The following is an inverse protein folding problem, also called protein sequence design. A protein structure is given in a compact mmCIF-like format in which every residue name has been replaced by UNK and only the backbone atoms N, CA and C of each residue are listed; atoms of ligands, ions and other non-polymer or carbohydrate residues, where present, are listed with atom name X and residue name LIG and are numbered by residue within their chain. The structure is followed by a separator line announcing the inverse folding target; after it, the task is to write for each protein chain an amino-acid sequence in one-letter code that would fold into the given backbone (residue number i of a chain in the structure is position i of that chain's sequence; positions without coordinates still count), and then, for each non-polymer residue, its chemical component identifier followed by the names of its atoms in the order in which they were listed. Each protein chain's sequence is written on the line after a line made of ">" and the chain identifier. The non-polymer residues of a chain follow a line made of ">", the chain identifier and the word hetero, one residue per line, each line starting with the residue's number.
data_IF_178580945759
#
_entry.id   IF_178580945759
#
_cell.length_a   1.000
_cell.length_b   1.000
_cell.length_c   1.000
_cell.angle_alpha   90.00
_cell.angle_beta   90.00
_cell.angle_gamma   90.00
#
_symmetry.space_group_name_H-M   'P 1'
#
loop_
_entity.id
_entity.type
_entity.pdbx_description
1 polymer ?
#
# COMPACT_ATOMS: atom_id res chain seq x y z
N UNK A 1 7.13 14.76 41.37
CA UNK A 1 7.45 14.72 39.57
C UNK A 1 7.13 13.38 39.26
N UNK A 2 5.73 12.82 38.91
CA UNK A 2 6.56 11.47 38.22
C UNK A 2 7.06 11.13 37.04
N UNK A 3 8.30 10.58 37.15
CA UNK A 3 9.54 10.17 36.55
C UNK A 3 9.15 8.70 35.45
N UNK A 4 8.80 9.45 33.98
CA UNK A 4 8.34 8.51 32.96
C UNK A 4 9.60 7.70 31.80
N UNK A 5 9.97 6.73 33.07
CA UNK A 5 11.13 6.09 32.42
C UNK A 5 10.71 4.77 32.49
N UNK A 6 10.15 4.31 31.52
CA UNK A 6 9.66 2.64 31.21
C UNK A 6 10.12 2.38 29.72
N UNK A 7 11.24 2.02 29.37
CA UNK A 7 12.29 1.43 28.19
C UNK A 7 11.11 0.68 27.57
N UNK A 8 10.95 1.17 26.40
CA UNK A 8 9.98 0.28 25.72
C UNK A 8 10.50 -1.25 25.58
N UNK A 9 9.82 -2.20 25.09
CA UNK A 9 10.17 -3.86 25.22
C UNK A 9 10.86 -3.94 24.04
N UNK A 10 12.42 -4.16 24.53
CA UNK A 10 12.84 -4.34 23.36
C UNK A 10 12.34 -5.73 22.17
N UNK A 11 12.40 -5.05 21.23
CA UNK A 11 11.50 -6.03 19.81
C UNK A 11 13.03 -6.91 19.29
N UNK A 12 13.47 -8.06 19.43
CA UNK A 12 14.62 -8.81 18.96
C UNK A 12 14.91 -8.34 17.76
N UNK A 13 16.08 -7.90 18.12
CA UNK A 13 16.83 -7.41 17.03
C UNK A 13 17.88 -8.10 15.86
N UNK A 14 16.24 -8.67 14.82
CA UNK A 14 17.06 -9.32 13.91
C UNK A 14 17.87 -8.71 13.36
N UNK A 15 19.33 -9.17 13.51
CA UNK A 15 20.69 -9.05 12.94
C UNK A 15 20.21 -9.94 11.42
N UNK A 16 20.32 -8.56 10.27
CA UNK A 16 19.81 -8.65 9.31
C UNK A 16 21.15 -9.17 8.51
N UNK A 17 22.70 -9.36 8.90
CA UNK A 17 23.81 -9.46 8.37
C UNK A 17 23.63 -11.06 8.15
N UNK A 18 22.65 -12.05 8.67
CA UNK A 18 22.27 -13.14 8.27
C UNK A 18 21.43 -13.59 7.96
N UNK A 19 20.47 -12.53 7.37
CA UNK A 19 19.10 -12.58 6.55
C UNK A 19 19.56 -12.36 4.92
N UNK A 20 19.61 -13.53 4.09
CA UNK A 20 20.05 -13.55 3.09
C UNK A 20 18.35 -13.51 2.26
N UNK A 21 18.06 -12.29 1.81
CA UNK A 21 16.42 -12.53 0.43
C UNK A 21 17.57 -12.87 -0.56
N UNK A 22 17.80 -13.81 -1.34
CA UNK A 22 17.62 -14.29 -2.53
C UNK A 22 17.61 -13.91 -3.64
N UNK A 23 16.31 -12.81 -3.76
CA UNK A 23 16.23 -11.84 -4.27
C UNK A 23 15.90 -10.26 -4.18
N UNK A 24 16.80 -10.09 -3.34
CA UNK A 24 17.21 -8.85 -2.67
C UNK A 24 17.85 -8.02 -4.35
N UNK A 25 17.52 -6.69 -4.71
CA UNK A 25 18.03 -6.16 -5.87
C UNK A 25 17.57 -6.64 -7.05
N UNK A 26 16.67 -7.68 -7.51
CA UNK A 26 15.86 -8.19 -8.29
C UNK A 26 15.05 -7.24 -8.55
N UNK A 27 14.80 -6.54 -10.08
CA UNK A 27 13.83 -5.64 -10.66
C UNK A 27 12.68 -6.38 -11.42
N UNK A 28 11.60 -6.64 -11.04
CA UNK A 28 10.61 -6.89 -11.78
C UNK A 28 9.89 -6.20 -11.89
N UNK A 29 9.18 -6.39 -13.77
CA UNK A 29 8.30 -5.43 -14.37
C UNK A 29 7.03 -6.78 -14.44
N UNK A 30 6.28 -5.92 -14.51
CA UNK A 30 4.45 -7.20 -14.36
C UNK A 30 3.47 -5.86 -14.79
N UNK A 31 2.95 -6.20 -15.83
CA UNK A 31 1.79 -5.49 -16.56
C UNK A 31 0.42 -6.16 -15.34
N UNK A 32 -0.11 -4.97 -14.99
CA UNK A 32 -0.99 -4.76 -13.88
C UNK A 32 -2.16 -4.06 -14.49
N UNK A 33 -3.58 -5.35 -14.63
CA UNK A 33 -5.21 -4.49 -15.22
C UNK A 33 -5.88 -5.06 -14.42
N UNK A 34 -6.81 -3.84 -14.39
CA UNK A 34 -8.43 -4.39 -13.44
C UNK A 34 -9.04 -2.89 -13.90
N UNK A 35 -10.21 -3.35 -13.01
CA UNK A 35 -11.13 -1.87 -12.95
C UNK A 35 -10.16 -0.92 -12.22
N UNK A 36 -9.92 -1.46 -10.96
CA UNK A 36 -9.10 -0.23 -10.12
C UNK A 36 -7.52 -1.12 -9.56
N UNK A 37 -6.74 -0.03 -9.50
CA UNK A 37 -5.85 -0.18 -8.71
C UNK A 37 -4.84 0.20 -7.48
N UNK A 38 -5.13 -0.32 -6.19
CA UNK A 38 -4.92 0.63 -5.19
C UNK A 38 -3.48 0.27 -4.75
N UNK A 39 -2.86 1.11 -3.99
CA UNK A 39 -1.82 1.40 -3.42
C UNK A 39 -1.64 1.68 -1.95
N UNK A 40 -1.40 0.66 -1.26
CA UNK A 40 -1.47 1.22 0.44
C UNK A 40 -0.21 0.91 1.18
N UNK A 41 0.13 1.42 2.45
CA UNK A 41 0.61 1.18 3.25
C UNK A 41 -0.14 -0.20 4.75
N UNK A 42 0.43 -1.08 4.93
CA UNK A 42 -0.22 -2.02 5.76
C UNK A 42 -0.50 -1.27 6.49
N UNK A 43 -2.03 -1.26 7.99
CA UNK A 43 -1.43 -1.20 8.97
C UNK A 43 -0.11 -1.78 9.65
N UNK A 44 0.45 -1.05 10.63
CA UNK A 44 1.70 -1.54 11.35
C UNK A 44 1.77 -2.64 11.74
N UNK A 45 1.48 -3.85 10.67
CA UNK A 45 2.76 -5.04 11.48
C UNK A 45 3.75 -4.82 11.74
N UNK A 46 4.40 -5.49 12.37
CA UNK A 46 5.74 -5.77 12.64
C UNK A 46 6.75 -6.07 11.62
N UNK A 47 6.24 -6.43 11.40
CA UNK A 47 6.96 -7.20 10.23
C UNK A 47 6.67 -6.94 8.32
N UNK A 48 5.63 -6.12 8.27
CA UNK A 48 5.03 -4.79 7.10
C UNK A 48 6.35 -3.92 6.56
N UNK A 49 7.27 -4.18 5.54
CA UNK A 49 8.12 -3.56 4.86
C UNK A 49 7.61 -2.97 3.80
N UNK A 50 6.95 -3.23 3.30
CA UNK A 50 6.63 -2.64 1.77
C UNK A 50 5.67 -2.21 1.59
N UNK A 51 4.94 -1.20 0.50
CA UNK A 51 3.89 -0.80 0.10
C UNK A 51 3.14 -2.17 -0.64
N UNK A 52 1.89 -2.03 0.03
CA UNK A 52 1.27 -3.03 -0.90
C UNK A 52 0.49 -3.04 -1.84
N UNK A 53 0.55 -3.34 -3.08
CA UNK A 53 -0.41 -3.02 -4.84
C UNK A 53 -1.01 -3.90 -4.81
N UNK A 54 -2.81 -3.99 -4.62
CA UNK A 54 -3.56 -4.87 -5.09
C UNK A 54 -4.57 -4.62 -6.38
N UNK A 55 -4.62 -5.30 -7.56
CA UNK A 55 -5.45 -4.75 -8.56
C UNK A 55 -6.82 -5.80 -8.30
N UNK A 56 -7.70 -4.73 -8.65
CA UNK A 56 -9.47 -5.55 -8.82
C UNK A 56 -9.50 -6.18 -9.98
N UNK A 57 -10.73 -7.09 -9.72
CA UNK A 57 -10.92 -8.06 -10.89
C UNK A 57 -10.86 -7.13 -12.56
N UNK A 58 -10.84 -7.99 -13.63
CA UNK A 58 -9.90 -7.12 -14.87
C UNK A 58 -12.16 -7.43 -15.17
N UNK A 59 -13.06 -7.72 -15.54
CA UNK A 59 -14.24 -7.75 -16.07
C UNK A 59 -15.09 -7.90 -14.87
N UNK A 60 -15.69 -6.95 -13.66
CA UNK A 60 -16.61 -7.43 -12.69
C UNK A 60 -17.59 -7.42 -13.39
N UNK A 61 -19.11 -8.17 -13.43
CA UNK A 61 -20.00 -7.75 -13.73
C UNK A 61 -20.72 -6.77 -12.79
N UNK A 62 -21.88 -6.15 -13.12
CA UNK A 62 -22.27 -5.09 -12.30
C UNK A 62 -22.72 -5.25 -11.39
N UNK A 63 -23.64 -6.13 -10.77
CA UNK A 63 -23.93 -6.66 -9.65
C UNK A 63 -22.51 -6.89 -8.86
N UNK A 64 -21.17 -7.68 -8.91
CA UNK A 64 -20.33 -7.90 -8.23
C UNK A 64 -19.49 -6.34 -7.83
N UNK A 65 -19.68 -5.50 -8.73
CA UNK A 65 -18.99 -4.27 -8.58
C UNK A 65 -19.94 -3.26 -7.70
N UNK A 66 -21.30 -3.07 -7.44
CA UNK A 66 -22.25 -2.90 -6.96
C UNK A 66 -22.17 -3.11 -5.34
N UNK A 67 -21.89 -4.72 -5.12
CA UNK A 67 -21.84 -5.71 -3.73
C UNK A 67 -20.49 -4.93 -3.37
N UNK A 68 -19.45 -5.01 -4.20
CA UNK A 68 -17.95 -4.73 -3.66
C UNK A 68 -17.55 -3.13 -3.51
N UNK A 69 -18.63 -2.20 -3.79
CA UNK A 69 -18.33 -0.55 -3.66
C UNK A 69 -19.52 -0.58 -2.13
N UNK A 70 -20.14 -1.12 -1.54
CA UNK A 70 -21.21 -1.24 -0.44
C UNK A 70 -20.08 -1.88 0.60
N UNK A 71 -19.17 -3.04 0.10
CA UNK A 71 -18.70 -3.79 1.13
C UNK A 71 -17.54 -2.99 1.43
N UNK A 72 -16.62 -1.89 0.46
CA UNK A 72 -15.87 -1.11 0.95
C UNK A 72 -16.28 0.17 1.81
N UNK A 73 -17.54 0.34 1.19
CA UNK A 73 -18.29 1.87 2.35
C UNK A 73 -18.43 1.16 3.72
N UNK A 74 -18.51 -0.14 4.29
CA UNK A 74 -18.85 -0.75 5.01
C UNK A 74 -17.03 -1.04 6.03
N UNK A 75 -16.29 -0.40 5.30
CA UNK A 75 -14.86 -0.14 5.63
C UNK A 75 -13.80 -1.96 5.89
N UNK A 76 -14.81 -3.06 4.62
CA UNK A 76 -14.10 -4.06 4.71
C UNK A 76 -13.35 -3.64 3.45
N UNK A 77 -11.93 -4.83 3.29
CA UNK A 77 -10.88 -4.69 2.15
C UNK A 77 -11.45 -4.94 1.00
N UNK A 78 -11.15 -4.70 0.11
CA UNK A 78 -11.36 -4.73 -1.52
C UNK A 78 -10.78 -5.93 -1.66
N UNK A 79 -11.29 -6.94 -2.60
CA UNK A 79 -11.43 -7.76 -3.25
C UNK A 79 -10.28 -7.95 -4.29
N UNK A 80 -8.75 -8.36 -4.01
CA UNK A 80 -7.96 -8.63 -5.10
C UNK A 80 -7.33 -9.20 -5.93
N UNK A 81 -7.47 -9.41 -6.94
CA UNK A 81 -7.30 -10.45 -7.86
C UNK A 81 -5.87 -10.64 -7.56
N UNK A 82 -4.81 -9.77 -7.69
CA UNK A 82 -3.65 -10.02 -7.52
C UNK A 82 -3.06 -9.08 -6.06
N UNK A 83 -2.32 -9.08 -5.27
CA UNK A 83 -1.56 -8.47 -4.62
C UNK A 83 -0.04 -8.86 -4.31
N UNK A 84 0.59 -7.71 -4.35
CA UNK A 84 2.18 -7.88 -3.92
C UNK A 84 2.46 -6.71 -3.06
N UNK A 85 3.73 -7.16 -2.62
CA UNK A 85 4.13 -5.95 -1.19
C UNK A 85 5.74 -5.53 -1.91
N UNK A 86 5.94 -4.61 -2.19
CA UNK A 86 7.42 -3.88 -2.46
C UNK A 86 7.75 -2.68 -1.81
N UNK A 87 9.02 -2.85 -1.48
CA UNK A 87 9.37 -2.05 -1.22
C UNK A 87 9.49 -0.29 -1.72
N UNK A 88 10.18 -0.48 -3.06
CA UNK A 88 10.02 0.75 -3.55
C UNK A 88 9.07 -0.54 -5.09
N UNK A 89 8.55 1.17 -5.86
CA UNK A 89 7.09 0.49 -7.35
C UNK A 89 7.59 1.77 -8.45
N UNK A 90 7.48 1.43 -9.36
CA UNK A 90 7.40 2.16 -10.21
C UNK A 90 6.31 2.31 -11.42
N UNK A 91 5.34 3.01 -11.60
CA UNK A 91 4.28 3.04 -12.51
C UNK A 91 4.15 3.39 -13.47
N UNK A 92 4.35 2.80 -14.60
CA UNK A 92 4.17 3.81 -15.99
C UNK A 92 2.79 3.36 -16.77
N UNK A 93 1.78 4.12 -16.89
CA UNK A 93 0.69 3.84 -17.72
C UNK A 93 1.28 3.46 -18.93
N UNK A 94 0.73 2.58 -19.02
CA UNK A 94 0.43 2.02 -20.09
C UNK A 94 -0.62 2.46 -21.51
N UNK A 95 -1.13 3.69 -21.66
CA UNK A 95 -2.26 4.31 -21.79
C UNK A 95 -1.48 4.87 -23.04
N UNK A 96 -2.11 4.10 -24.58
CA UNK A 96 -2.49 5.16 -25.99
C UNK A 96 -3.67 6.20 -25.14
N UNK A 97 -3.12 7.57 -24.63
CA UNK A 97 -3.90 8.35 -24.48
C UNK A 97 -4.28 9.00 -26.08
N UNK A 98 -5.19 9.40 -25.78
CA UNK A 98 -5.59 10.38 -27.23
C UNK A 98 -5.53 11.56 -27.10
N UNK A 99 -5.05 12.17 -27.87
CA UNK A 99 -4.82 13.74 -27.64
C UNK A 99 -5.74 14.41 -26.94
N UNK A 100 -5.45 15.23 -25.75
CA UNK A 100 -6.59 15.57 -25.41
C UNK A 100 -7.27 14.68 -24.20
N UNK A 101 -6.93 12.87 -23.68
CA UNK A 101 -7.99 12.53 -22.72
C UNK A 101 -6.58 12.93 -21.67
N UNK A 102 -7.33 13.61 -20.35
CA UNK A 102 -6.69 13.57 -18.74
C UNK A 102 -7.13 12.56 -18.40
N UNK A 103 -6.45 12.09 -17.89
CA UNK A 103 -6.69 10.94 -17.02
C UNK A 103 -6.15 11.32 -15.22
N UNK A 104 -6.92 10.85 -14.24
CA UNK A 104 -6.50 11.28 -13.15
C UNK A 104 -6.54 9.98 -12.20
N UNK A 105 -5.63 9.82 -11.30
CA UNK A 105 -5.62 9.16 -9.99
C UNK A 105 -5.75 9.84 -8.85
N UNK A 106 -6.36 9.22 -7.60
CA UNK A 106 -5.94 9.77 -6.52
C UNK A 106 -5.05 9.43 -5.68
N UNK A 107 -4.41 10.44 -4.85
CA UNK A 107 -4.06 9.94 -3.36
C UNK A 107 -4.18 10.61 -2.37
N UNK A 108 -4.69 10.23 -1.28
CA UNK A 108 -5.27 10.26 -0.28
C UNK A 108 -6.64 11.48 -0.25
N UNK A 109 -7.21 10.86 -1.43
CA UNK A 109 -8.50 11.73 -1.53
C UNK A 109 -8.48 12.66 -2.30
N UNK A 110 -7.21 13.26 -2.82
CA UNK A 110 -6.98 14.34 -3.36
C UNK A 110 -6.33 13.76 -5.09
N UNK A 111 -6.95 14.62 -6.11
CA UNK A 111 -6.65 14.70 -7.65
C UNK A 111 -5.53 14.79 -8.35
N UNK A 112 -4.52 13.91 -8.70
CA UNK A 112 -3.80 14.00 -9.64
C UNK A 112 -3.43 13.86 -10.72
N UNK A 113 -2.37 14.41 -11.63
CA UNK A 113 -2.76 14.13 -13.05
C UNK A 113 -1.92 12.19 -13.46
N UNK A 114 -2.46 11.74 -14.15
CA UNK A 114 -2.17 10.42 -14.29
C UNK A 114 -0.08 11.02 -14.83
N UNK A 115 0.62 10.44 -14.61
CA UNK A 115 1.75 10.49 -15.09
C UNK A 115 2.80 9.39 -14.75
N UNK A 116 3.79 9.00 -15.41
CA UNK A 116 4.91 8.18 -14.67
C UNK A 116 5.28 8.51 -13.10
N UNK A 117 4.56 7.83 -12.39
CA UNK A 117 5.05 7.96 -10.75
C UNK A 117 5.91 7.12 -10.16
N UNK A 118 7.10 7.08 -9.12
CA UNK A 118 7.76 6.19 -8.53
C UNK A 118 7.10 6.48 -6.77
N UNK A 119 7.20 5.43 -6.23
CA UNK A 119 6.71 5.08 -4.75
C UNK A 119 7.26 4.51 -4.04
N UNK A 120 7.88 5.50 -2.37
CA UNK A 120 8.76 4.26 -2.13
C UNK A 120 8.32 4.74 -0.83
N UNK A 121 8.16 3.64 -0.04
CA UNK A 121 8.40 3.64 1.35
C UNK A 121 9.07 3.55 2.16
N UNK A 122 8.73 5.46 3.09
CA UNK A 122 9.86 5.98 4.23
C UNK A 122 9.32 4.92 5.60
N UNK A 123 10.10 4.15 6.19
CA UNK A 123 9.64 3.37 7.16
C UNK A 123 10.01 4.68 8.72
N UNK A 124 9.16 4.60 9.31
CA UNK A 124 9.56 5.77 10.53
C UNK A 124 9.55 6.97 10.18
N UNK A 125 9.37 7.57 9.12
CA UNK A 125 9.44 8.80 8.46
C UNK A 125 9.11 9.84 9.50
N UNK A 126 7.99 9.58 10.13
CA UNK A 126 6.92 10.31 10.89
C UNK A 126 6.82 10.04 12.46
N UNK A 127 6.61 10.27 13.52
CA UNK A 127 6.48 10.68 14.93
C UNK A 127 4.84 10.94 15.01
N UNK A 128 3.97 10.20 15.40
CA UNK A 128 2.58 10.35 16.06
C UNK A 128 2.39 9.87 16.89
N UNK A 129 1.69 10.43 17.95
CA UNK A 129 1.02 10.54 19.00
C UNK A 129 -0.65 9.49 19.09
N UNK A 130 0.15 8.65 19.84
CA UNK A 130 -1.38 7.57 19.89
C UNK A 130 -2.32 7.57 20.60
N UNK A 131 -3.57 7.82 20.70
CA UNK A 131 -4.36 7.62 21.60
C UNK A 131 -4.42 6.17 22.98
N UNK A 132 -4.45 6.93 23.95
CA UNK A 132 -4.42 5.99 25.59
C UNK A 132 -5.00 4.46 24.73
N UNK A 133 -4.54 3.72 24.87
CA UNK A 133 -5.13 2.22 24.73
C UNK A 133 -5.58 2.15 26.36
N UNK A 134 -7.30 1.29 25.96
CA UNK A 134 -8.02 1.54 27.31
C UNK A 134 -6.91 0.28 28.06
N UNK A 135 -6.79 0.73 29.31
CA UNK A 135 -6.46 -0.29 30.45
C UNK A 135 -7.17 -1.88 30.43
N UNK A 136 -7.13 -3.09 29.57
CA UNK A 136 -7.45 -4.05 29.82
C UNK A 136 -7.28 -4.89 30.86
#
# INVERSE_FOLDING_TARGET
>A
VPSFTKKPPEVPQVNYQYVVNTKCGEVSELDLTGVDINISCPAVSKDSRGVRVSSGPLNPSWSEYVEEGWRRVRGELPTAQEQLEAQQLEIVPVTQLQENEEKWFSIDNEEYEVRHIRVTLMPKSVQVFLPQQPQT
#
